data_IF_745833095620
#
_entry.id   IF_745833095620
#
_cell.length_a   1.000
_cell.length_b   1.000
_cell.length_c   1.000
_cell.angle_alpha   90.00
_cell.angle_beta   90.00
_cell.angle_gamma   90.00
#
_symmetry.space_group_name_H-M   'P 1'
#
loop_
_entity.id
_entity.type
_entity.pdbx_description
1 polymer ?
#
# COMPACT_ATOMS: atom_id res chain seq x y z
N UNK A 1 19.12 15.45 -1.64
CA UNK A 1 19.32 14.49 -2.68
C UNK A 1 18.47 14.85 -4.16
N UNK A 2 18.76 15.14 -5.39
CA UNK A 2 17.94 15.33 -6.33
C UNK A 2 17.72 14.05 -7.22
N UNK A 3 16.09 14.03 -7.85
CA UNK A 3 15.40 13.00 -8.23
C UNK A 3 16.29 12.84 -8.95
N UNK A 4 16.56 10.94 -9.06
CA UNK A 4 17.46 10.83 -10.17
C UNK A 4 16.22 10.39 -11.49
N UNK A 5 14.83 10.05 -11.42
CA UNK A 5 13.88 9.28 -12.39
C UNK A 5 12.70 10.71 -12.39
N UNK A 6 12.47 10.82 -13.34
CA UNK A 6 11.46 11.44 -13.83
C UNK A 6 10.12 11.30 -13.57
N UNK A 7 9.83 10.05 -13.88
CA UNK A 7 8.45 9.47 -13.39
C UNK A 7 8.95 7.75 -13.11
N UNK A 8 8.56 7.83 -11.42
CA UNK A 8 8.98 6.56 -11.45
C UNK A 8 8.22 5.12 -11.41
N UNK A 9 6.60 5.47 -12.05
CA UNK A 9 5.46 4.44 -12.45
C UNK A 9 5.91 4.47 -13.61
N UNK A 10 6.60 4.89 -14.78
CA UNK A 10 6.79 4.38 -16.04
C UNK A 10 8.28 3.52 -15.91
N UNK A 11 8.54 4.04 -15.11
CA UNK A 11 9.95 3.17 -15.06
C UNK A 11 10.27 2.07 -14.42
N UNK A 12 8.99 1.96 -13.33
CA UNK A 12 9.05 0.85 -13.10
C UNK A 12 7.48 -0.27 -13.93
N UNK A 13 7.59 0.01 -14.79
CA UNK A 13 6.43 -0.60 -15.65
C UNK A 13 7.71 -0.93 -16.87
N UNK A 14 8.45 -0.44 -17.18
CA UNK A 14 9.70 -0.31 -17.86
C UNK A 14 10.56 -1.93 -17.51
N UNK A 15 10.79 -1.71 -16.17
CA UNK A 15 11.73 -2.79 -15.25
C UNK A 15 11.13 -3.98 -15.07
N UNK A 16 9.58 -3.96 -15.14
CA UNK A 16 8.97 -5.04 -14.94
C UNK A 16 8.15 -5.47 -16.39
N UNK A 17 8.79 -4.56 -17.80
CA UNK A 17 8.47 -5.28 -19.12
C UNK A 17 8.28 -7.04 -19.25
N UNK A 18 9.44 -7.35 -19.40
CA UNK A 18 9.38 -8.54 -19.61
C UNK A 18 9.06 -9.74 -18.31
N UNK A 19 8.27 -9.47 -17.70
CA UNK A 19 7.82 -10.22 -16.71
C UNK A 19 6.31 -11.24 -16.77
N UNK A 20 6.00 -12.38 -16.19
CA UNK A 20 4.72 -12.93 -16.73
C UNK A 20 3.38 -12.16 -16.81
N UNK A 21 3.18 -11.17 -15.67
CA UNK A 21 1.80 -10.48 -15.02
C UNK A 21 1.54 -9.72 -16.52
N UNK A 22 0.03 -9.52 -16.56
CA UNK A 22 -0.43 -8.29 -17.10
C UNK A 22 0.02 -7.11 -16.72
N UNK A 23 -0.25 -6.42 -17.41
CA UNK A 23 0.16 -4.69 -17.38
C UNK A 23 -0.64 -4.07 -16.78
N UNK A 24 -2.29 -4.45 -16.50
CA UNK A 24 -2.47 -3.95 -15.48
C UNK A 24 -2.38 -4.32 -13.92
N UNK A 25 -1.99 -5.70 -13.73
CA UNK A 25 -1.45 -6.35 -12.24
C UNK A 25 -0.06 -5.28 -11.79
N UNK A 26 0.80 -4.72 -12.87
CA UNK A 26 2.07 -4.18 -13.04
C UNK A 26 2.22 -2.91 -12.48
N UNK A 27 0.48 -2.32 -13.30
CA UNK A 27 0.62 -0.64 -13.00
C UNK A 27 -0.28 -0.18 -11.67
N UNK A 28 -1.39 -1.17 -11.64
CA UNK A 28 -2.48 -1.23 -9.81
C UNK A 28 -0.78 -1.56 -8.92
N UNK A 29 -0.45 -2.54 -9.15
CA UNK A 29 0.92 -2.70 -7.96
C UNK A 29 2.15 -1.38 -7.55
N UNK A 30 2.63 -0.61 -8.89
CA UNK A 30 3.29 0.43 -9.28
C UNK A 30 2.67 1.81 -8.27
N UNK A 31 1.18 2.07 -8.54
CA UNK A 31 0.66 2.70 -7.79
C UNK A 31 -0.04 2.59 -6.54
N UNK A 32 -0.18 1.57 -5.64
CA UNK A 32 -0.51 0.59 -4.39
C UNK A 32 1.13 1.12 -3.76
N UNK A 33 2.67 0.90 -4.73
CA UNK A 33 3.71 1.30 -3.87
C UNK A 33 3.90 2.49 -3.67
N UNK A 34 3.61 3.36 -4.83
CA UNK A 34 3.45 4.69 -4.32
C UNK A 34 2.71 5.65 -3.32
N UNK A 35 1.63 4.98 -3.23
CA UNK A 35 0.73 5.45 -2.39
C UNK A 35 0.94 5.16 -1.00
N UNK A 36 1.27 3.99 -0.70
CA UNK A 36 2.27 3.26 0.59
C UNK A 36 3.57 4.14 0.97
N UNK A 37 4.23 4.49 -0.25
CA UNK A 37 5.23 5.52 0.44
C UNK A 37 4.71 6.86 0.73
N UNK A 38 3.83 7.32 -0.06
CA UNK A 38 3.14 8.49 0.52
C UNK A 38 2.92 9.02 2.05
N UNK A 39 2.34 7.55 2.54
CA UNK A 39 2.17 7.90 4.03
C UNK A 39 1.38 9.26 4.80
N UNK A 40 0.53 9.60 4.24
CA UNK A 40 -0.58 10.51 4.69
C UNK A 40 0.20 12.00 4.93
N UNK A 41 2.27 12.25 4.17
CA UNK A 41 2.89 13.27 3.71
C UNK A 41 2.17 13.78 2.95
N UNK A 42 1.73 13.58 1.69
CA UNK A 42 0.97 14.27 0.33
C UNK A 42 -0.42 14.26 0.52
N UNK A 43 -0.71 15.37 0.21
CA UNK A 43 -2.39 15.63 0.10
C UNK A 43 -2.72 16.20 -1.44
N UNK A 44 -4.15 16.25 -2.06
CA UNK A 44 -4.36 16.82 -2.79
C UNK A 44 -5.41 17.67 -2.07
N UNK A 45 -5.24 19.02 -1.71
CA UNK A 45 -7.08 20.00 -1.31
C UNK A 45 -7.57 19.92 -2.14
N UNK A 46 -9.03 19.67 -2.34
CA UNK A 46 -10.06 19.83 -3.08
C UNK A 46 -11.39 20.23 -2.61
N UNK A 47 -11.35 21.93 -2.58
CA UNK A 47 -12.33 23.03 -1.73
C UNK A 47 -11.93 22.83 -0.63
N UNK A 48 -12.89 22.13 0.60
CA UNK A 48 -13.57 21.69 1.73
C UNK A 48 -12.77 20.57 2.09
N UNK A 49 -12.64 19.65 1.45
CA UNK A 49 -12.14 18.14 1.37
C UNK A 49 -10.31 18.03 1.11
N UNK A 50 -9.83 17.11 1.70
CA UNK A 50 -8.51 16.72 1.58
C UNK A 50 -8.53 15.43 1.45
N UNK A 51 -7.71 15.28 0.36
CA UNK A 51 -7.81 13.37 -0.27
C UNK A 51 -5.89 13.46 -0.11
N UNK A 52 -5.79 12.49 0.79
CA UNK A 52 -4.63 11.32 0.74
C UNK A 52 -4.78 9.96 -0.11
N UNK A 53 -3.70 9.59 -0.51
CA UNK A 53 -3.53 8.50 -1.15
C UNK A 53 -3.67 7.02 -0.41
N UNK A 54 -4.43 7.14 0.31
CA UNK A 54 -4.40 6.36 1.18
C UNK A 54 -5.94 5.47 0.37
N UNK A 55 -4.96 4.02 -0.65
CA UNK A 55 -5.52 3.51 -1.87
C UNK A 55 -6.07 1.84 -0.98
N UNK A 56 -7.23 1.43 -1.10
CA UNK A 56 -7.61 0.65 -1.22
C UNK A 56 -7.59 -0.52 -2.39
N UNK A 57 -7.03 -1.17 -2.86
CA UNK A 57 -6.50 -1.99 -4.72
C UNK A 57 -6.42 -3.18 -4.17
N UNK A 58 -7.48 -3.86 -4.85
CA UNK A 58 -7.92 -5.71 -4.61
C UNK A 58 -7.48 -6.02 -6.37
N UNK A 59 -6.51 -6.73 -6.84
CA UNK A 59 -6.32 -7.09 -8.09
C UNK A 59 -7.30 -8.73 -7.81
N UNK A 60 -7.62 -8.67 -9.10
CA UNK A 60 -8.91 -9.96 -9.53
C UNK A 60 -8.51 -10.54 -10.69
N UNK A 61 -8.55 -11.93 -10.43
CA UNK A 61 -8.14 -12.75 -11.56
C UNK A 61 -8.30 -14.11 -11.73
N UNK A 62 -8.38 -15.28 -12.42
CA UNK A 62 -8.61 -16.43 -12.27
C UNK A 62 -7.32 -17.23 -12.03
N UNK A 63 -7.45 -18.13 -11.57
CA UNK A 63 -6.41 -18.69 -10.66
C UNK A 63 -5.08 -18.96 -11.66
N UNK A 64 -3.87 -18.93 -11.56
CA UNK A 64 -2.72 -18.46 -12.44
C UNK A 64 -2.09 -17.80 -13.42
N UNK A 65 -3.35 -16.62 -12.86
CA UNK A 65 -2.83 -15.12 -13.51
C UNK A 65 -2.04 -14.23 -13.12
N UNK A 66 -0.91 -15.14 -12.69
CA UNK A 66 0.50 -14.31 -12.16
C UNK A 66 0.01 -12.96 -10.77
N UNK A 67 -1.39 -12.87 -10.46
CA UNK A 67 -1.56 -11.71 -9.90
C UNK A 67 -0.20 -11.37 -8.45
N UNK A 68 -0.20 -12.62 -7.78
CA UNK A 68 0.95 -12.61 -6.87
C UNK A 68 1.82 -12.20 -7.24
N UNK A 69 2.94 -12.76 -8.65
CA UNK A 69 4.07 -12.47 -8.84
C UNK A 69 4.04 -11.34 -9.11
N UNK A 70 3.65 -10.18 -9.32
CA UNK A 70 2.88 -8.45 -9.74
C UNK A 70 3.21 -8.49 -8.18
N UNK A 71 2.34 -8.46 -7.15
CA UNK A 71 2.09 -8.16 -5.96
C UNK A 71 3.97 -8.54 -5.39
N UNK A 72 4.47 -9.57 -5.67
CA UNK A 72 5.51 -9.99 -4.79
C UNK A 72 6.86 -8.70 -5.20
N UNK A 73 7.02 -8.20 -6.71
CA UNK A 73 7.65 -7.14 -6.96
C UNK A 73 7.26 -6.22 -6.31
N UNK A 74 6.16 -5.53 -6.20
CA UNK A 74 6.02 -4.49 -5.74
C UNK A 74 6.57 -4.25 -3.60
N UNK A 75 5.68 -5.75 -3.14
CA UNK A 75 6.39 -5.68 -1.65
C UNK A 75 8.02 -6.02 -1.27
N UNK A 76 9.04 -6.29 -2.09
CA UNK A 76 10.13 -6.23 -2.55
C UNK A 76 10.67 -4.73 -2.49
N UNK A 77 9.72 -3.75 -3.18
CA UNK A 77 10.13 -2.48 -3.11
C UNK A 77 10.16 -1.93 -1.92
N UNK A 78 8.67 -2.16 -1.41
CA UNK A 78 8.75 -1.40 -0.09
C UNK A 78 9.08 -2.20 1.32
N UNK A 79 10.04 -3.26 1.23
CA UNK A 79 10.64 -3.59 2.12
C UNK A 79 12.03 -2.82 2.12
N UNK A 80 12.55 -2.81 0.73
CA UNK A 80 13.50 -2.15 0.51
C UNK A 80 13.76 -0.64 0.90
N UNK A 81 12.28 0.03 0.82
CA UNK A 81 12.34 1.20 1.06
C UNK A 81 11.86 1.56 2.71
N UNK A 82 11.94 0.36 3.50
CA UNK A 82 11.70 0.14 5.02
C UNK A 82 10.23 0.94 5.11
N UNK A 83 9.59 0.33 4.52
CA UNK A 83 8.11 0.88 4.79
C UNK A 83 6.92 0.44 5.67
N UNK A 84 6.59 0.36 6.75
CA UNK A 84 5.67 -0.71 7.62
C UNK A 84 4.93 -1.38 6.99
N UNK A 85 4.96 -2.80 7.05
CA UNK A 85 4.00 -3.28 6.57
C UNK A 85 3.26 -4.12 7.33
N UNK A 86 1.70 -4.83 7.16
CA UNK A 86 0.97 -5.27 8.42
C UNK A 86 1.26 -6.97 8.08
N UNK A 87 1.51 -7.72 9.01
CA UNK A 87 1.36 -9.05 8.90
C UNK A 87 0.08 -9.88 8.18
N UNK A 88 0.56 -10.69 6.87
CA UNK A 88 -0.82 -11.27 5.85
C UNK A 88 -1.78 -11.92 6.80
N UNK A 89 -1.74 -12.32 8.30
CA UNK A 89 -2.74 -13.01 9.25
C UNK A 89 -2.54 -12.12 10.61
N UNK A 90 -3.63 -10.78 11.05
CA UNK A 90 -3.65 -10.29 11.70
C UNK A 90 -5.10 -10.49 12.37
N UNK A 91 -5.26 -11.31 13.48
CA UNK A 91 -6.35 -11.15 14.57
C UNK A 91 -6.57 -9.44 14.13
N UNK A 92 -7.89 -9.22 14.73
CA UNK A 92 -8.45 -7.40 14.85
C UNK A 92 -7.90 -6.82 15.59
N UNK A 93 -7.49 -7.42 17.11
CA UNK A 93 -6.48 -7.39 17.96
C UNK A 93 -5.28 -6.69 17.64
N UNK A 94 -4.68 -7.82 16.99
CA UNK A 94 -3.22 -7.52 16.60
C UNK A 94 -2.83 -6.64 15.39
N UNK A 95 -4.06 -5.84 14.25
CA UNK A 95 -3.91 -4.97 13.54
C UNK A 95 -4.19 -3.31 14.55
N UNK A 96 -5.09 -3.66 15.33
CA UNK A 96 -4.65 -2.52 16.25
C UNK A 96 -4.01 -2.12 16.53
N UNK A 97 -3.06 -3.09 17.71
CA UNK A 97 -1.71 -3.23 18.24
C UNK A 97 -0.56 -2.36 17.22
N UNK A 98 -0.70 -3.11 15.56
CA UNK A 98 -0.32 -2.82 14.33
C UNK A 98 0.08 -0.97 14.07
N UNK A 99 -1.28 -1.04 14.22
CA UNK A 99 -1.69 0.36 13.88
C UNK A 99 -0.79 1.97 14.88
N UNK A 100 -1.38 1.18 16.20
CA UNK A 100 -0.73 1.93 17.09
C UNK A 100 0.96 2.16 17.11
N UNK A 101 1.70 0.69 17.31
CA UNK A 101 2.82 0.99 16.78
C UNK A 101 3.42 1.53 15.50
N UNK A 102 2.46 2.38 14.63
CA UNK A 102 2.65 2.50 13.25
C UNK A 102 2.67 4.42 13.51
N UNK A 103 2.44 4.74 14.94
CA UNK A 103 2.39 6.21 14.91
C UNK A 103 3.54 6.64 14.72
N UNK A 104 3.10 8.14 13.46
CA UNK A 104 4.13 8.69 13.41
C UNK A 104 3.83 10.71 13.40
N UNK A 105 4.83 10.72 14.46
CA UNK A 105 4.67 12.57 14.49
C UNK A 105 5.86 13.19 13.79
N UNK A 106 5.15 14.25 13.01
CA UNK A 106 6.01 15.12 11.66
C UNK A 106 5.67 16.41 12.36
N UNK A 107 6.61 17.18 12.38
CA UNK A 107 6.17 18.89 12.74
C UNK A 107 6.26 19.29 11.36
N UNK A 108 5.70 19.98 11.14
CA UNK A 108 4.88 20.74 10.23
C UNK A 108 5.00 22.20 10.45
N UNK A 109 5.10 23.30 9.46
CA UNK A 109 4.95 24.45 9.81
C UNK A 109 3.50 25.13 9.96
N UNK A 110 2.84 24.29 10.47
CA UNK A 110 1.34 24.18 10.84
C UNK A 110 1.27 23.65 12.41
N UNK A 111 2.63 22.84 12.67
CA UNK A 111 2.62 21.83 13.88
C UNK A 111 2.84 20.86 14.20
N UNK A 112 2.36 20.23 15.53
CA UNK A 112 2.96 19.03 15.69
C UNK A 112 2.00 18.05 14.95
N UNK A 113 2.33 16.98 13.46
CA UNK A 113 0.93 16.24 12.81
C UNK A 113 1.50 14.77 12.93
N UNK A 114 0.52 14.37 14.04
CA UNK A 114 0.77 12.61 14.40
C UNK A 114 -0.67 11.98 13.25
N UNK A 115 -0.03 10.81 13.09
CA UNK A 115 -0.94 9.92 11.81
C UNK A 115 -0.21 8.51 12.17
N UNK A 116 -0.62 7.50 12.02
CA UNK A 116 -0.75 6.60 11.50
C UNK A 116 -0.67 5.97 10.29
N UNK A 117 0.17 5.48 9.66
CA UNK A 117 0.07 4.67 8.02
C UNK A 117 0.79 3.44 8.03
N UNK A 118 0.03 2.62 7.74
CA UNK A 118 -0.01 1.13 7.71
C UNK A 118 -0.69 0.55 6.40
N UNK A 119 0.79 -0.22 5.65
CA UNK A 119 0.24 -0.84 3.99
C UNK A 119 0.04 -2.23 4.62
N UNK A 120 -0.90 -2.76 4.75
CA UNK A 120 -1.44 -4.08 4.57
C UNK A 120 -1.19 -4.64 3.07
N UNK A 121 -0.57 -5.98 2.92
CA UNK A 121 0.20 -6.44 1.71
C UNK A 121 -0.59 -8.40 2.07
N UNK A 122 -1.35 -8.30 1.24
CA UNK A 122 -2.54 -9.76 1.63
C UNK A 122 -2.30 -10.43 0.38
N UNK A 123 -1.79 -11.66 -0.37
CA UNK A 123 -1.89 -12.34 -1.32
C UNK A 123 -3.21 -13.12 -1.71
N UNK A 124 -4.09 -13.39 -0.30
CA UNK A 124 -4.82 -14.19 -0.21
C UNK A 124 -5.89 -13.17 0.60
N UNK A 125 -6.81 -12.37 0.01
CA UNK A 125 -7.86 -11.66 0.68
C UNK A 125 -8.90 -12.24 1.69
N UNK A 126 -9.23 -13.38 1.53
CA UNK A 126 -10.13 -14.20 1.82
C UNK A 126 -9.04 -14.96 3.45
N UNK A 127 -7.90 -15.21 3.50
CA UNK A 127 -7.06 -15.46 4.84
C UNK A 127 -7.20 -14.25 5.45
N UNK A 128 -6.96 -13.05 4.51
CA UNK A 128 -6.86 -11.59 5.42
C UNK A 128 -8.57 -11.23 6.57
N UNK A 129 -9.32 -11.49 5.59
CA UNK A 129 -10.70 -11.65 6.31
C UNK A 129 -10.82 -12.44 7.01
N UNK A 130 -10.43 -13.83 7.15
CA UNK A 130 -11.34 -14.61 8.19
C UNK A 130 -12.78 -15.41 7.57
N UNK A 131 -12.71 -16.52 7.44
CA UNK A 131 -13.89 -17.46 6.96
C UNK A 131 -14.91 -17.04 7.61
N UNK A 132 -15.43 -16.02 8.91
CA UNK A 132 -16.86 -15.46 9.34
C UNK A 132 -16.47 -14.14 9.67
N UNK A 133 -15.47 -13.20 9.50
CA UNK A 133 -15.30 -12.14 10.60
C UNK A 133 -15.67 -10.80 9.67
N UNK A 134 -17.28 -10.91 9.98
CA UNK A 134 -17.94 -9.26 9.02
C UNK A 134 -17.44 -8.40 10.06
N UNK A 135 -16.53 -8.43 11.10
CA UNK A 135 -15.97 -7.34 12.02
C UNK A 135 -14.56 -6.95 11.34
N UNK A 136 -13.82 -7.70 10.59
CA UNK A 136 -12.77 -7.36 9.94
C UNK A 136 -13.09 -6.10 8.89
N UNK A 137 -14.10 -5.92 7.97
CA UNK A 137 -14.57 -5.16 6.93
C UNK A 137 -14.58 -3.60 7.68
N UNK A 138 -14.99 -4.14 9.30
CA UNK A 138 -15.78 -2.36 9.39
C UNK A 138 -14.43 -1.66 10.48
N UNK A 139 -13.55 -2.27 9.96
CA UNK A 139 -11.48 -1.75 10.59
C UNK A 139 -11.47 -0.70 9.49
N UNK A 140 -11.93 -0.48 8.39
CA UNK A 140 -11.42 -0.16 6.88
C UNK A 140 -12.27 1.07 6.26
#
# INVERSE_FOLDING_TARGET
MSRVLKDWITRYLDFVENTEPSLLYKEWTAISVVAAALQRKCYLPWGHLTFYPNMYIVLVGPPGSRKNTAMDTGHNFLRDANIKLAADAVTRAGLVQELDAAQHAELSDKGLKVHASLTVFSEELSVFFGYDERQMVAVF
#
